data_IF_094513700285
#
_entry.id   IF_094513700285
#
_cell.length_a   1.000
_cell.length_b   1.000
_cell.length_c   1.000
_cell.angle_alpha   90.00
_cell.angle_beta   90.00
_cell.angle_gamma   90.00
#
_symmetry.space_group_name_H-M   'P 1'
#
loop_
_entity.id
_entity.type
_entity.pdbx_description
1 polymer ?
#
# COMPACT_ATOMS: atom_id res chain seq x y z
N UNK A 1 -22.31 8.78 -31.17
CA UNK A 1 -22.05 7.30 -30.54
C UNK A 1 -20.18 7.04 -30.30
N UNK A 2 -20.37 7.39 -28.97
CA UNK A 2 -18.90 6.59 -28.39
C UNK A 2 -18.69 5.38 -27.95
N UNK A 3 -18.07 4.39 -28.65
CA UNK A 3 -18.66 3.54 -28.52
C UNK A 3 -18.13 2.82 -27.62
N UNK A 4 -18.70 1.66 -26.79
CA UNK A 4 -17.98 1.84 -25.14
C UNK A 4 -17.36 0.80 -25.41
N UNK A 5 -16.36 0.53 -26.02
CA UNK A 5 -15.53 -0.49 -25.55
C UNK A 5 -14.63 -0.17 -24.03
N UNK A 6 -15.53 -0.39 -22.74
CA UNK A 6 -15.29 -0.84 -21.66
C UNK A 6 -14.41 -2.22 -21.28
N UNK A 7 -13.08 -1.38 -21.69
CA UNK A 7 -12.17 -2.67 -20.75
C UNK A 7 -12.61 -2.56 -19.49
N UNK A 8 -13.31 -3.73 -19.39
CA UNK A 8 -13.46 -4.17 -18.19
C UNK A 8 -12.47 -5.23 -18.10
N UNK A 9 -10.95 -5.32 -17.51
CA UNK A 9 -10.45 -5.70 -17.38
C UNK A 9 -10.59 -7.60 -16.48
N UNK A 10 -10.23 -8.44 -16.64
CA UNK A 10 -11.26 -9.65 -15.61
C UNK A 10 -10.84 -9.39 -14.61
N UNK A 11 -11.49 -9.61 -13.50
CA UNK A 11 -11.63 -9.79 -11.65
C UNK A 11 -10.02 -10.17 -11.65
N UNK A 12 -9.25 -11.37 -12.05
CA UNK A 12 -7.88 -11.77 -11.78
C UNK A 12 -7.06 -10.55 -12.58
N UNK A 13 -6.81 -10.05 -13.58
CA UNK A 13 -6.00 -9.33 -14.30
C UNK A 13 -5.17 -7.82 -13.02
N UNK A 14 -6.89 -7.56 -12.63
CA UNK A 14 -6.57 -6.47 -11.86
C UNK A 14 -5.98 -6.21 -10.17
N UNK A 15 -6.62 -7.66 -10.00
CA UNK A 15 -6.11 -7.75 -8.29
C UNK A 15 -4.39 -8.52 -8.96
N UNK A 16 -4.24 -8.97 -9.86
CA UNK A 16 -2.96 -9.46 -9.77
C UNK A 16 -1.91 -8.41 -10.24
N UNK A 17 -2.54 -6.95 -10.99
CA UNK A 17 -2.16 -5.98 -11.36
C UNK A 17 -1.70 -4.74 -9.89
N UNK A 18 -2.64 -5.18 -8.95
CA UNK A 18 -2.44 -4.22 -7.35
C UNK A 18 -2.26 -5.11 -6.35
N UNK A 19 -1.89 -6.60 -6.46
CA UNK A 19 -1.07 -7.20 -5.59
C UNK A 19 0.46 -7.12 -6.11
N UNK A 20 0.42 -7.22 -7.21
CA UNK A 20 2.43 -6.78 -8.03
C UNK A 20 2.50 -5.84 -7.43
N UNK A 21 1.39 -4.47 -7.27
CA UNK A 21 2.42 -3.13 -6.98
C UNK A 21 2.41 -3.33 -5.43
N UNK A 22 1.28 -3.87 -4.82
CA UNK A 22 1.66 -3.89 -3.45
C UNK A 22 2.58 -4.56 -2.98
N UNK A 23 2.88 -5.75 -3.21
CA UNK A 23 3.94 -6.84 -3.37
C UNK A 23 5.44 -6.14 -3.61
N UNK A 24 5.74 -5.25 -4.29
CA UNK A 24 6.76 -4.30 -4.69
C UNK A 24 7.44 -3.60 -3.84
N UNK A 25 6.37 -3.55 -3.19
CA UNK A 25 6.76 -2.21 -2.08
C UNK A 25 7.90 -3.53 -0.46
N UNK A 26 7.62 -4.34 0.15
CA UNK A 26 8.35 -5.03 0.78
C UNK A 26 9.26 -5.49 0.02
N UNK A 27 9.17 -6.11 -1.36
CA UNK A 27 10.68 -6.54 -1.96
C UNK A 27 11.75 -5.27 -1.89
N UNK A 28 10.99 -3.81 -2.33
CA UNK A 28 12.08 -2.43 -2.85
C UNK A 28 12.78 -2.31 -1.26
N UNK A 29 12.13 -2.98 -0.42
CA UNK A 29 12.32 -2.56 1.54
C UNK A 29 13.51 -3.32 1.47
N UNK A 30 13.65 -4.38 1.33
CA UNK A 30 14.46 -5.76 1.42
C UNK A 30 15.68 -4.92 0.33
N UNK A 31 15.16 -4.92 -0.66
CA UNK A 31 16.11 -4.27 -1.36
C UNK A 31 16.76 -3.17 -1.31
N UNK A 32 16.56 -2.41 -0.54
CA UNK A 32 17.26 -1.13 -0.32
C UNK A 32 17.84 -1.36 1.00
N UNK A 33 17.76 -1.95 1.97
CA UNK A 33 18.16 -2.45 3.22
C UNK A 33 19.42 -3.08 2.73
N UNK A 34 19.70 -3.78 1.80
CA UNK A 34 20.56 -5.17 1.67
C UNK A 34 21.32 -3.65 0.54
N UNK A 35 20.99 -2.92 -0.38
CA UNK A 35 22.04 -2.31 -0.97
C UNK A 35 22.57 -1.17 -0.52
N UNK A 36 22.15 -0.56 0.70
CA UNK A 36 22.49 0.63 1.31
C UNK A 36 23.69 0.31 2.34
N UNK A 37 24.15 -1.23 2.65
CA UNK A 37 24.74 -2.38 3.22
C UNK A 37 24.80 -2.06 4.83
N UNK A 38 23.66 -1.49 4.99
CA UNK A 38 22.76 -1.43 6.51
C UNK A 38 22.31 -2.63 7.30
N UNK A 39 21.96 -3.57 6.01
CA UNK A 39 21.45 -4.86 6.76
C UNK A 39 22.96 -5.81 7.15
N UNK A 40 23.40 -5.98 8.49
CA UNK A 40 23.78 -7.37 8.76
C UNK A 40 23.21 -8.64 8.00
N UNK A 41 22.87 -9.44 6.86
CA UNK A 41 22.16 -10.74 7.07
C UNK A 41 22.47 -11.66 7.91
N UNK A 42 24.00 -11.73 8.09
CA UNK A 42 24.07 -13.14 9.34
C UNK A 42 23.20 -12.49 10.71
N UNK A 43 22.90 -11.26 11.25
CA UNK A 43 22.41 -11.09 12.46
C UNK A 43 21.49 -11.23 11.29
N UNK A 44 20.35 -10.68 10.97
CA UNK A 44 19.03 -10.98 10.43
C UNK A 44 18.70 -12.02 10.70
N UNK A 45 19.40 -12.98 9.87
CA UNK A 45 19.17 -14.20 9.89
C UNK A 45 19.12 -15.00 11.56
N UNK A 46 19.96 -14.15 11.99
CA UNK A 46 19.95 -14.99 13.72
C UNK A 46 18.90 -14.35 14.43
N UNK A 47 18.35 -13.37 13.89
CA UNK A 47 17.65 -13.16 14.84
C UNK A 47 15.59 -13.48 14.20
N UNK A 48 15.68 -14.36 13.16
CA UNK A 48 14.57 -15.14 12.43
C UNK A 48 14.13 -15.84 13.51
N UNK A 49 13.33 -15.76 14.28
CA UNK A 49 12.55 -16.48 15.18
C UNK A 49 10.97 -16.85 14.21
N UNK A 50 10.15 -18.30 14.45
CA UNK A 50 8.87 -17.88 14.04
C UNK A 50 8.14 -16.62 14.44
N UNK A 51 8.44 -16.42 15.44
CA UNK A 51 7.52 -15.12 15.98
C UNK A 51 7.57 -13.65 14.92
N UNK A 52 8.71 -13.37 14.91
CA UNK A 52 9.17 -12.62 13.86
C UNK A 52 9.59 -12.95 12.52
N UNK A 53 8.78 -13.87 12.22
CA UNK A 53 8.39 -14.19 10.60
C UNK A 53 7.55 -14.30 10.71
N UNK A 54 6.38 -14.66 11.20
CA UNK A 54 4.90 -14.51 11.61
C UNK A 54 4.69 -13.00 11.20
N UNK A 55 5.19 -12.08 12.54
CA UNK A 55 5.43 -10.92 12.24
C UNK A 55 5.19 -9.64 11.11
N UNK A 56 6.55 -10.63 10.43
CA UNK A 56 7.23 -9.79 9.16
C UNK A 56 6.01 -10.24 7.90
N UNK A 57 5.81 -11.38 8.25
CA UNK A 57 4.56 -11.92 6.74
C UNK A 57 2.73 -11.00 7.25
N UNK A 58 2.88 -10.99 8.57
CA UNK A 58 1.56 -9.77 8.61
C UNK A 58 1.88 -8.60 8.04
N UNK A 59 3.15 -7.93 8.40
CA UNK A 59 3.37 -6.67 7.90
C UNK A 59 3.74 -6.57 6.43
N UNK A 60 3.99 -7.83 6.05
CA UNK A 60 3.96 -7.84 4.08
C UNK A 60 3.05 -7.69 4.06
N UNK A 61 1.74 -8.55 4.65
CA UNK A 61 0.38 -8.29 3.81
C UNK A 61 -0.43 -7.03 4.16
N UNK A 62 -0.29 -6.24 4.89
CA UNK A 62 -0.89 -4.94 5.35
C UNK A 62 0.13 -3.56 4.59
N UNK A 63 1.07 -3.81 4.34
CA UNK A 63 2.08 -3.25 3.19
C UNK A 63 1.33 -3.48 1.72
N UNK A 64 0.91 -4.51 1.45
CA UNK A 64 0.50 -4.60 0.27
C UNK A 64 -0.95 -4.20 0.05
N UNK A 65 -1.88 -4.58 1.10
CA UNK A 65 -3.26 -4.26 1.12
C UNK A 65 -3.30 -2.76 1.17
N UNK A 66 -2.29 -1.84 1.66
CA UNK A 66 -2.55 -0.47 2.05
C UNK A 66 -2.34 0.56 0.51
N UNK A 67 -1.53 -0.52 -0.41
CA UNK A 67 -1.44 0.05 -1.82
C UNK A 67 -2.88 -0.86 -3.00
N UNK A 68 -2.32 -2.10 -2.89
CA UNK A 68 -3.36 -3.13 -3.66
C UNK A 68 -4.84 -2.76 -3.79
N UNK A 69 -5.41 -2.16 -2.46
CA UNK A 69 -6.55 -2.00 -2.09
C UNK A 69 -6.96 -0.70 -2.97
N UNK A 70 -6.93 0.46 -2.91
CA UNK A 70 -6.55 1.98 -3.22
C UNK A 70 -7.00 1.95 -5.08
N UNK A 71 -5.57 1.29 -5.21
CA UNK A 71 -5.51 1.05 -6.23
C UNK A 71 -6.51 -0.42 -7.55
N UNK A 72 -6.66 -1.30 -6.85
CA UNK A 72 -7.85 -2.41 -7.70
C UNK A 72 -9.46 -1.56 -7.80
N UNK A 73 -9.51 -0.61 -6.71
CA UNK A 73 -10.44 0.29 -6.40
C UNK A 73 -10.77 1.25 -7.36
N UNK A 74 -9.52 1.84 -7.85
CA UNK A 74 -9.45 2.79 -8.67
C UNK A 74 -9.69 1.86 -9.94
N UNK A 75 -9.08 1.17 -10.48
CA UNK A 75 -8.66 -0.27 -11.75
C UNK A 75 -10.20 -0.49 -12.38
N UNK A 76 -10.85 -0.78 -11.08
CA UNK A 76 -12.72 -1.60 -10.95
C UNK A 76 -13.49 -0.55 -10.96
N UNK A 77 -13.81 0.52 -10.01
CA UNK A 77 -14.59 1.78 -9.92
C UNK A 77 -14.48 3.00 -10.59
N UNK A 78 -13.15 2.91 -10.21
CA UNK A 78 -12.50 4.46 -11.26
C UNK A 78 -12.66 5.65 -9.59
N UNK A 79 -12.68 4.61 -8.45
CA UNK A 79 -12.64 5.65 -7.05
C UNK A 79 -11.25 6.28 -7.10
N UNK A 80 -11.45 7.74 -7.02
CA UNK A 80 -10.12 8.73 -6.85
C UNK A 80 -10.06 8.55 -5.33
N UNK A 81 -10.97 8.94 -4.83
CA UNK A 81 -10.69 8.96 -3.13
C UNK A 81 -9.81 8.74 -2.42
N UNK A 82 -9.69 7.18 -2.63
CA UNK A 82 -8.47 6.49 -2.15
C UNK A 82 -7.46 6.42 -2.74
N UNK A 83 -7.29 6.44 -3.87
CA UNK A 83 -5.64 7.30 -4.44
C UNK A 83 -5.35 8.20 -3.70
N UNK A 84 -6.40 9.69 -3.60
CA UNK A 84 -5.46 10.39 -3.27
C UNK A 84 -5.31 10.23 -1.74
N UNK A 85 -5.65 9.60 -0.63
CA UNK A 85 -5.33 9.38 0.36
C UNK A 85 -3.99 8.65 0.58
N UNK A 86 -3.97 7.42 -0.91
CA UNK A 86 -2.68 6.84 -0.66
C UNK A 86 -1.49 7.76 -1.25
N UNK A 87 -1.91 9.02 -1.87
CA UNK A 87 -1.02 10.00 -2.35
C UNK A 87 -0.47 10.57 -0.98
N UNK A 88 -1.42 10.93 -0.29
CA UNK A 88 -0.70 11.84 0.85
C UNK A 88 -0.13 10.70 2.14
N UNK A 89 -0.83 9.55 1.80
CA UNK A 89 0.31 8.76 2.84
C UNK A 89 1.54 8.91 2.86
N UNK A 90 1.58 8.41 1.11
CA UNK A 90 3.15 7.86 0.51
C UNK A 90 3.84 9.35 0.69
N UNK A 91 3.52 10.84 0.50
CA UNK A 91 4.34 11.77 0.50
C UNK A 91 4.62 12.10 2.40
N UNK A 92 3.45 11.85 3.33
CA UNK A 92 3.59 12.03 4.35
C UNK A 92 4.63 11.46 5.07
N UNK A 93 4.37 9.71 4.52
CA UNK A 93 5.80 9.03 4.89
C UNK A 93 7.26 9.25 4.46
N UNK A 94 7.38 9.80 3.45
CA UNK A 94 8.52 10.47 2.69
C UNK A 94 9.00 11.87 3.51
N UNK A 95 8.38 12.37 3.58
CA UNK A 95 8.57 13.90 4.67
C UNK A 95 8.84 13.43 5.86
N UNK A 96 7.94 12.56 6.46
CA UNK A 96 8.53 12.48 8.06
C UNK A 96 9.55 11.88 7.93
N UNK A 97 9.84 10.77 7.05
CA UNK A 97 11.39 10.02 7.20
C UNK A 97 12.74 11.03 6.54
N UNK A 98 12.71 12.13 5.50
CA UNK A 98 13.58 13.09 5.57
C UNK A 98 13.62 14.12 6.74
N UNK A 99 12.15 14.24 7.45
CA UNK A 99 12.51 15.65 8.38
C UNK A 99 13.21 14.58 9.55
N UNK A 100 13.00 13.35 10.24
CA UNK A 100 12.94 12.89 11.24
C UNK A 100 14.55 11.78 10.94
N UNK A 101 15.39 12.27 9.54
CA UNK A 101 16.74 11.57 9.54
C UNK A 101 16.53 10.31 8.97
N UNK A 102 15.55 9.34 9.52
CA UNK A 102 15.08 7.84 9.47
C UNK A 102 15.84 7.64 7.90
N UNK A 103 15.26 8.35 6.59
CA UNK A 103 15.49 8.27 5.53
C UNK A 103 17.16 8.04 5.51
N UNK A 104 18.19 8.80 6.34
CA UNK A 104 19.57 8.59 6.15
C UNK A 104 20.36 7.66 7.16
N UNK A 105 20.07 7.09 8.35
CA UNK A 105 20.38 5.78 9.31
C UNK A 105 19.31 4.59 9.78
N UNK A 106 20.47 3.94 10.56
CA UNK A 106 19.92 2.62 10.85
C UNK A 106 18.52 2.46 11.44
N UNK A 107 17.20 2.71 11.04
CA UNK A 107 16.19 2.66 11.98
C UNK A 107 15.57 3.11 10.55
N UNK A 108 15.17 1.81 9.40
CA UNK A 108 14.96 1.52 8.43
C UNK A 108 13.78 1.07 8.97
N UNK A 109 13.88 0.23 10.27
CA UNK A 109 13.40 -0.43 10.82
C UNK A 109 11.77 0.13 11.54
N UNK A 110 12.39 1.04 12.12
CA UNK A 110 11.32 1.82 12.60
C UNK A 110 9.82 2.46 11.93
N UNK A 111 10.63 2.92 10.70
CA UNK A 111 9.35 3.32 9.38
C UNK A 111 8.45 2.71 9.25
N UNK A 112 8.97 0.90 8.91
CA UNK A 112 8.20 -0.05 8.40
C UNK A 112 7.41 -0.61 9.88
N UNK A 113 8.06 -0.44 10.92
CA UNK A 113 6.64 -0.47 12.10
C UNK A 113 5.88 0.26 12.31
N UNK A 114 6.30 1.82 12.28
CA UNK A 114 4.98 2.52 12.23
C UNK A 114 4.43 2.68 10.92
N UNK A 115 4.73 2.34 9.69
CA UNK A 115 3.73 2.12 8.81
C UNK A 115 2.85 0.70 8.66
N UNK A 116 3.39 -0.50 9.38
CA UNK A 116 2.16 -1.80 9.78
C UNK A 116 1.14 -1.27 10.98
N UNK A 117 1.73 -0.31 11.49
CA UNK A 117 0.80 0.06 13.20
C UNK A 117 -0.38 1.06 12.29
N UNK A 118 0.10 2.04 11.32
CA UNK A 118 -1.21 2.74 10.78
C UNK A 118 -2.25 2.01 9.70
N UNK A 119 -1.03 0.74 8.87
CA UNK A 119 -2.23 -0.05 8.12
C UNK A 119 -3.50 0.43 8.34
N UNK A 120 -4.10 -0.45 9.63
CA UNK A 120 -5.56 -0.81 9.77
C UNK A 120 -6.23 0.77 9.38
N UNK A 121 -5.86 1.78 9.77
CA UNK A 121 -6.54 2.91 9.86
C UNK A 121 -6.42 3.32 8.33
N UNK A 122 -5.43 3.48 7.69
CA UNK A 122 -5.54 3.79 6.06
C UNK A 122 -6.17 2.98 5.17
N UNK A 123 -6.62 1.74 5.82
CA UNK A 123 -7.72 0.78 4.89
C UNK A 123 -8.79 0.89 5.32
N UNK A 124 -8.89 1.69 6.62
CA UNK A 124 -10.44 2.03 7.37
C UNK A 124 -10.73 3.25 6.27
N UNK A 125 -9.88 4.29 6.46
CA UNK A 125 -10.19 5.62 5.65
C UNK A 125 -10.62 5.14 4.43
N UNK A 126 -9.43 4.41 3.65
CA UNK A 126 -10.30 3.66 1.99
C UNK A 126 -11.19 3.58 1.87
N UNK A 127 -11.87 2.39 2.95
CA UNK A 127 -13.08 1.60 2.77
C UNK A 127 -14.07 2.69 2.92
N UNK A 128 -14.10 4.05 3.98
CA UNK A 128 -15.09 4.46 4.09
C UNK A 128 -15.25 5.79 3.36
N UNK A 129 -14.09 6.17 2.79
CA UNK A 129 -13.67 6.92 1.32
C UNK A 129 -14.52 6.76 -0.07
N UNK A 130 -13.51 5.23 0.13
CA UNK A 130 -14.30 4.61 -1.73
C UNK A 130 -15.72 4.44 -0.93
N UNK A 131 -16.50 3.72 -0.34
CA UNK A 131 -18.10 3.38 -0.21
C UNK A 131 -18.59 4.88 -0.85
N UNK A 132 -17.92 6.16 0.21
CA UNK A 132 -18.92 7.47 0.08
C UNK A 132 -18.46 8.00 -1.16
N UNK A 133 -17.73 7.87 -2.00
CA UNK A 133 -17.51 8.00 -3.57
C UNK A 133 -18.47 7.36 -4.44
N UNK A 134 -18.40 6.16 -4.61
CA UNK A 134 -19.30 5.04 -4.82
C UNK A 134 -20.65 5.53 -4.56
N UNK A 135 -21.48 5.49 -3.38
CA UNK A 135 -22.54 6.19 -3.08
C UNK A 135 -23.08 7.51 -3.96
N UNK A 136 -22.65 8.23 -3.50
CA UNK A 136 -22.83 9.53 -4.41
C UNK A 136 -22.43 9.28 -6.17
N UNK A 137 -21.60 8.83 -6.18
CA UNK A 137 -21.75 8.31 -8.06
C UNK A 137 -23.35 7.62 -8.57
N UNK A 138 -23.48 6.29 -7.95
CA UNK A 138 -24.63 5.80 -7.80
C UNK A 138 -26.39 6.64 -7.69
N UNK A 139 -25.75 7.66 -6.69
CA UNK A 139 -27.09 8.74 -6.60
C UNK A 139 -27.42 9.59 -8.25
N UNK A 140 -25.88 10.10 -8.34
CA UNK A 140 -25.96 11.28 -9.76
C UNK A 140 -26.61 10.62 -11.00
N UNK A 141 -26.60 8.98 -11.12
CA UNK A 141 -26.76 8.76 -11.95
C UNK A 141 -28.28 7.38 -11.98
N UNK A 142 -28.70 7.76 -11.14
CA UNK A 142 -30.16 7.36 -11.18
C UNK A 142 -31.62 8.56 -11.07
N UNK A 143 -30.75 9.66 -11.13
CA UNK A 143 -31.34 11.16 -11.35
C UNK A 143 -31.57 11.56 -12.85
N UNK A 144 -31.02 10.89 -14.23
CA UNK A 144 -31.37 11.07 -15.18
C UNK A 144 -32.19 10.41 -16.21
#
# INVERSE_FOLDING_TARGET
MVTADERRYPLRRDSLVATALGASVPVAYLAGGLASGLWNVAAFRASLSAEVVASLVVAAALADATVAVPVAAYLRLRLVAPLCVLGVVAVGWVGLGAATGLLRTDAVFGLGLYAVGLSPLYLAAYVVLGAGEHAVRGRVSGSS
#
